data_IF_891321538257
#
_entry.id   IF_891321538257
#
_cell.length_a   1.000
_cell.length_b   1.000
_cell.length_c   1.000
_cell.angle_alpha   90.00
_cell.angle_beta   90.00
_cell.angle_gamma   90.00
#
_symmetry.space_group_name_H-M   'P 1'
#
loop_
_entity.id
_entity.type
_entity.pdbx_description
1 polymer ?
#
# COMPACT_ATOMS: atom_id res chain seq x y z
N UNK A 1 -24.35 27.72 -66.77
CA UNK A 1 -23.37 28.22 -66.14
C UNK A 1 -22.36 26.93 -65.88
N UNK A 2 -21.36 26.77 -66.45
CA UNK A 2 -20.43 25.43 -65.88
C UNK A 2 -19.62 26.45 -64.93
N UNK A 3 -19.07 25.57 -63.92
CA UNK A 3 -18.18 25.21 -62.69
C UNK A 3 -18.41 23.81 -61.97
N UNK A 4 -17.33 22.60 -62.92
CA UNK A 4 -15.88 22.48 -62.69
C UNK A 4 -15.84 21.25 -61.19
N UNK A 5 -15.72 20.16 -61.44
CA UNK A 5 -14.71 19.13 -60.99
C UNK A 5 -13.77 19.01 -59.62
N UNK A 6 -14.03 19.75 -59.13
CA UNK A 6 -13.50 20.12 -57.19
C UNK A 6 -14.32 19.34 -55.96
N UNK A 7 -15.41 19.52 -56.85
CA UNK A 7 -16.67 18.52 -55.54
C UNK A 7 -16.33 17.33 -55.54
N UNK A 8 -15.59 16.36 -56.98
CA UNK A 8 -15.01 14.99 -56.79
C UNK A 8 -14.08 14.58 -55.94
N UNK A 9 -12.84 15.48 -55.40
CA UNK A 9 -12.12 15.36 -54.09
C UNK A 9 -11.98 14.89 -53.39
N UNK A 10 -12.99 15.59 -52.82
CA UNK A 10 -13.45 15.02 -51.26
C UNK A 10 -13.81 13.72 -50.35
N UNK A 11 -14.71 13.21 -51.37
CA UNK A 11 -15.09 12.28 -51.09
C UNK A 11 -14.04 10.61 -51.29
N UNK A 12 -13.55 10.99 -51.79
CA UNK A 12 -12.09 10.23 -52.46
C UNK A 12 -10.91 10.19 -51.52
N UNK A 13 -11.62 10.55 -50.12
CA UNK A 13 -10.12 10.30 -49.12
C UNK A 13 -10.61 10.10 -47.51
N UNK A 14 -12.24 9.60 -47.55
CA UNK A 14 -12.74 8.82 -46.51
C UNK A 14 -13.28 7.79 -46.92
N UNK A 15 -12.68 6.69 -47.53
CA UNK A 15 -13.01 5.35 -47.99
C UNK A 15 -11.27 4.58 -48.55
N UNK A 16 -10.27 5.21 -47.74
CA UNK A 16 -9.01 4.18 -47.62
C UNK A 16 -9.55 3.16 -46.88
N UNK A 17 -9.88 1.81 -47.12
CA UNK A 17 -9.79 0.72 -45.61
C UNK A 17 -10.70 -0.63 -46.31
N UNK A 18 -11.35 -0.35 -47.15
CA UNK A 18 -11.91 -1.50 -48.23
C UNK A 18 -11.87 -1.72 -49.74
N UNK A 19 -10.61 -2.46 -49.89
CA UNK A 19 -10.31 -2.91 -51.16
C UNK A 19 -11.40 -3.74 -52.13
N UNK A 20 -11.49 -2.85 -53.30
CA UNK A 20 -12.38 -2.95 -54.20
C UNK A 20 -12.23 -1.69 -55.64
N UNK A 21 -11.35 -2.42 -56.61
CA UNK A 21 -10.95 -2.07 -57.52
C UNK A 21 -12.05 -1.44 -58.59
N UNK A 22 -11.88 -0.57 -58.84
CA UNK A 22 -12.79 -0.30 -59.79
C UNK A 22 -12.49 -1.02 -61.59
N UNK A 23 -13.35 -0.61 -62.91
CA UNK A 23 -13.17 -1.14 -63.82
C UNK A 23 -13.61 -2.40 -64.05
N UNK A 24 -15.28 -2.60 -64.21
CA UNK A 24 -16.17 -3.44 -65.73
C UNK A 24 -17.62 -3.14 -65.27
N UNK A 25 -17.38 -2.73 -66.78
CA UNK A 25 -18.99 -2.78 -67.76
C UNK A 25 -19.90 -1.39 -67.36
N UNK A 26 -19.57 -0.66 -68.26
CA UNK A 26 -20.22 -0.56 -69.45
C UNK A 26 -21.85 -0.06 -69.24
N UNK A 27 -22.19 0.74 -69.56
CA UNK A 27 -23.19 1.04 -71.07
C UNK A 27 -24.27 -0.07 -71.10
N UNK A 28 -25.43 0.75 -71.12
CA UNK A 28 -26.69 0.05 -72.31
C UNK A 28 -27.80 0.89 -71.61
N UNK A 29 -28.43 1.79 -71.91
CA UNK A 29 -29.65 2.11 -71.59
C UNK A 29 -30.60 1.07 -72.95
N UNK A 30 -32.10 0.10 -72.37
CA UNK A 30 -32.66 0.69 -73.16
C UNK A 30 -34.27 -0.22 -72.80
N UNK A 31 -35.34 0.38 -72.24
CA UNK A 31 -36.32 -0.41 -72.01
C UNK A 31 -36.35 -2.47 -72.57
N UNK A 32 -36.95 -2.63 -71.51
CA UNK A 32 -38.19 -3.28 -71.78
C UNK A 32 -38.01 -4.95 -71.30
N UNK A 33 -39.83 -4.53 -70.62
CA UNK A 33 -40.35 -5.94 -70.46
C UNK A 33 -40.16 -7.16 -70.32
N UNK A 34 -40.03 -7.51 -69.25
CA UNK A 34 -40.00 -9.08 -69.19
C UNK A 34 -40.91 -9.90 -67.85
N UNK A 35 -41.67 -10.36 -68.33
CA UNK A 35 -42.77 -10.95 -67.42
C UNK A 35 -42.50 -12.30 -67.04
N UNK A 36 -43.00 -11.88 -65.35
CA UNK A 36 -43.27 -13.88 -64.63
C UNK A 36 -42.48 -14.55 -64.43
N UNK A 37 -42.19 -14.65 -62.84
CA UNK A 37 -41.99 -15.66 -62.21
C UNK A 37 -40.70 -15.24 -61.23
N UNK A 38 -40.83 -14.21 -60.24
CA UNK A 38 -40.25 -14.47 -58.77
C UNK A 38 -41.57 -13.99 -57.68
N UNK A 39 -41.13 -15.19 -56.76
CA UNK A 39 -41.63 -15.19 -55.89
C UNK A 39 -41.21 -14.35 -54.52
N UNK A 40 -42.87 -13.47 -54.62
CA UNK A 40 -42.61 -12.42 -53.64
C UNK A 40 -42.28 -13.06 -51.86
N UNK A 41 -41.17 -12.77 -51.57
CA UNK A 41 -40.91 -13.16 -50.40
C UNK A 41 -41.63 -12.11 -49.52
N UNK A 42 -42.70 -12.08 -48.63
CA UNK A 42 -43.66 -11.55 -48.22
C UNK A 42 -42.35 -10.38 -47.03
N UNK A 43 -43.05 -8.92 -47.24
CA UNK A 43 -41.70 -7.66 -47.03
C UNK A 43 -41.32 -8.57 -45.20
N UNK A 44 -42.20 -9.24 -44.88
CA UNK A 44 -42.23 -9.56 -43.06
C UNK A 44 -40.99 -10.78 -43.41
N UNK A 45 -40.95 -11.17 -44.02
CA UNK A 45 -39.91 -12.72 -44.28
C UNK A 45 -38.42 -11.82 -44.34
N UNK A 46 -38.27 -10.92 -44.97
CA UNK A 46 -37.41 -10.04 -45.79
C UNK A 46 -36.72 -9.33 -44.41
N UNK A 47 -37.90 -8.50 -43.48
CA UNK A 47 -37.44 -7.95 -42.66
C UNK A 47 -37.27 -8.58 -41.21
N UNK A 48 -37.99 -9.91 -40.99
CA UNK A 48 -37.23 -10.61 -40.53
C UNK A 48 -35.91 -11.34 -40.59
N UNK A 49 -35.95 -11.67 -41.73
CA UNK A 49 -34.55 -12.17 -41.98
C UNK A 49 -33.15 -11.31 -41.84
N UNK A 50 -33.50 -9.92 -42.17
CA UNK A 50 -32.24 -8.51 -41.74
C UNK A 50 -32.08 -8.54 -39.92
N UNK A 51 -33.45 -8.50 -39.23
CA UNK A 51 -33.68 -8.49 -37.76
C UNK A 51 -32.79 -9.64 -37.31
N UNK A 52 -32.90 -11.15 -37.62
CA UNK A 52 -32.02 -12.25 -37.16
C UNK A 52 -30.54 -11.71 -37.26
N UNK A 53 -29.83 -11.70 -38.95
CA UNK A 53 -28.83 -11.29 -39.23
C UNK A 53 -28.16 -10.19 -38.22
N UNK A 54 -29.09 -8.66 -38.27
CA UNK A 54 -28.59 -8.32 -37.13
C UNK A 54 -28.30 -8.28 -35.57
N UNK A 55 -29.23 -9.38 -35.09
CA UNK A 55 -29.25 -9.99 -33.59
C UNK A 55 -28.56 -10.99 -33.88
N UNK A 56 -27.92 -11.83 -34.97
CA UNK A 56 -26.56 -12.77 -34.96
C UNK A 56 -25.34 -11.65 -34.65
N UNK A 57 -25.44 -10.71 -35.31
CA UNK A 57 -24.21 -9.89 -35.67
C UNK A 57 -24.01 -8.79 -34.26
N UNK A 58 -25.04 -8.83 -33.69
CA UNK A 58 -25.18 -7.84 -31.94
C UNK A 58 -24.62 -8.99 -30.57
N UNK A 59 -25.22 -10.56 -31.37
CA UNK A 59 -24.68 -11.25 -30.04
C UNK A 59 -23.33 -11.76 -30.24
N UNK A 60 -22.76 -11.64 -31.61
CA UNK A 60 -21.26 -12.27 -31.33
C UNK A 60 -19.97 -10.84 -31.02
N UNK A 61 -20.64 -10.11 -31.34
CA UNK A 61 -20.28 -8.21 -30.62
C UNK A 61 -19.80 -8.33 -29.36
N UNK A 62 -21.13 -8.95 -28.98
CA UNK A 62 -21.56 -8.79 -27.44
C UNK A 62 -20.51 -9.98 -26.52
N UNK A 63 -20.54 -11.15 -27.11
CA UNK A 63 -19.92 -12.05 -26.79
C UNK A 63 -18.46 -12.08 -26.67
N UNK A 64 -17.53 -11.07 -27.78
CA UNK A 64 -16.29 -10.46 -28.01
C UNK A 64 -16.11 -9.77 -26.91
N UNK A 65 -17.03 -8.72 -26.76
CA UNK A 65 -16.32 -7.72 -25.63
C UNK A 65 -16.64 -8.54 -24.47
N UNK A 66 -18.07 -9.09 -24.29
CA UNK A 66 -18.12 -10.12 -22.62
C UNK A 66 -16.81 -10.37 -22.32
N UNK A 67 -16.17 -11.54 -23.41
CA UNK A 67 -14.99 -12.55 -23.52
C UNK A 67 -13.69 -11.31 -23.04
N UNK A 68 -13.58 -9.63 -23.53
CA UNK A 68 -12.27 -9.09 -23.69
C UNK A 68 -12.41 -8.33 -21.58
N UNK A 69 -13.67 -7.86 -21.79
CA UNK A 69 -13.71 -7.46 -20.30
C UNK A 69 -14.20 -8.48 -19.21
N UNK A 70 -13.79 -9.76 -19.22
CA UNK A 70 -13.78 -10.76 -18.47
C UNK A 70 -12.24 -11.01 -18.25
N UNK A 71 -11.57 -11.32 -19.14
CA UNK A 71 -10.19 -11.43 -19.58
C UNK A 71 -9.26 -10.26 -19.01
N UNK A 72 -9.74 -8.80 -18.81
CA UNK A 72 -9.71 -7.45 -18.20
C UNK A 72 -9.40 -7.60 -16.82
N UNK A 73 -11.18 -8.22 -16.45
CA UNK A 73 -11.33 -8.36 -14.84
C UNK A 73 -10.42 -9.38 -14.05
N UNK A 74 -10.21 -10.13 -14.66
CA UNK A 74 -8.93 -11.47 -14.25
C UNK A 74 -7.56 -10.85 -13.91
N UNK A 75 -7.55 -10.64 -15.40
CA UNK A 75 -5.68 -10.00 -15.41
C UNK A 75 -5.51 -8.92 -14.33
N UNK A 76 -6.31 -7.86 -13.93
CA UNK A 76 -6.09 -6.98 -13.09
C UNK A 76 -6.78 -7.38 -11.94
N UNK A 77 -7.21 -8.36 -11.26
CA UNK A 77 -7.33 -9.19 -10.15
C UNK A 77 -5.87 -10.11 -9.72
N UNK A 78 -5.59 -11.24 -10.85
CA UNK A 78 -4.27 -11.64 -10.78
C UNK A 78 -2.46 -10.52 -10.42
N UNK A 79 -2.97 -9.79 -11.27
CA UNK A 79 -1.78 -8.60 -11.05
C UNK A 79 -1.96 -7.76 -9.65
N UNK A 80 -3.05 -7.81 -9.16
CA UNK A 80 -3.37 -6.89 -7.70
C UNK A 80 -2.94 -8.11 -6.69
N UNK A 81 -2.84 -9.07 -7.07
CA UNK A 81 -2.74 -10.67 -5.84
C UNK A 81 -1.05 -10.46 -6.28
N UNK A 82 -0.87 -10.54 -7.20
CA UNK A 82 0.68 -10.95 -7.22
C UNK A 82 1.69 -9.81 -6.92
N UNK A 83 1.20 -8.33 -6.64
CA UNK A 83 2.08 -7.32 -6.46
C UNK A 83 2.55 -7.90 -4.88
N UNK A 84 2.05 -8.07 -4.29
CA UNK A 84 2.06 -8.06 -2.74
C UNK A 84 3.66 -9.22 -2.63
N UNK A 85 3.66 -10.56 -2.82
CA UNK A 85 4.25 -11.08 -2.89
C UNK A 85 5.48 -10.68 -3.53
N UNK A 86 5.32 -10.24 -4.82
CA UNK A 86 6.27 -9.34 -5.56
C UNK A 86 7.49 -8.17 -5.02
N UNK A 87 6.34 -7.31 -4.55
CA UNK A 87 6.77 -6.41 -2.97
C UNK A 87 7.81 -6.65 -1.99
N UNK A 88 7.07 -7.66 -1.22
CA UNK A 88 7.76 -8.29 -0.28
C UNK A 88 9.64 -9.15 -0.82
N UNK A 89 9.51 -9.44 -1.96
CA UNK A 89 10.62 -9.86 -2.65
C UNK A 89 11.55 -8.92 -2.81
N UNK A 90 11.03 -7.66 -2.92
CA UNK A 90 11.49 -6.57 -3.92
C UNK A 90 11.96 -5.65 -2.09
N UNK A 91 11.75 -6.01 -1.05
CA UNK A 91 11.73 -5.49 -0.09
C UNK A 91 12.79 -6.05 1.07
N UNK A 92 13.37 -7.32 0.65
CA UNK A 92 13.59 -8.52 1.52
C UNK A 92 15.27 -8.09 0.76
N UNK A 93 15.25 -7.81 -0.48
CA UNK A 93 16.57 -7.96 -1.68
C UNK A 93 16.87 -6.58 -1.46
N UNK A 94 15.93 -5.49 -1.59
CA UNK A 94 16.86 -3.94 -1.09
C UNK A 94 16.78 -3.75 0.25
N UNK A 95 16.29 -4.46 1.70
CA UNK A 95 16.87 -3.87 2.56
C UNK A 95 15.90 -2.79 3.13
N UNK A 96 14.92 -2.28 2.38
CA UNK A 96 14.53 -1.07 2.69
C UNK A 96 12.87 -1.03 3.51
N UNK A 97 12.76 -2.43 3.72
CA UNK A 97 11.41 -3.01 4.23
C UNK A 97 11.58 -3.96 5.35
N UNK A 98 11.94 -3.73 6.38
CA UNK A 98 12.42 -3.91 7.97
C UNK A 98 11.83 -5.52 8.00
N UNK A 99 12.63 -6.18 8.04
CA UNK A 99 11.94 -8.07 8.03
C UNK A 99 10.60 -8.55 8.57
N UNK A 100 9.28 -8.40 7.87
CA UNK A 100 8.61 -8.90 8.10
C UNK A 100 9.07 -10.22 8.25
N UNK A 101 9.77 -10.79 9.32
CA UNK A 101 9.95 -12.37 9.31
C UNK A 101 9.09 -12.55 10.56
N UNK A 102 7.83 -12.93 10.53
CA UNK A 102 7.33 -13.64 11.57
C UNK A 102 8.11 -14.23 12.71
N UNK A 103 7.83 -13.70 14.03
CA UNK A 103 8.69 -14.37 14.88
C UNK A 103 10.36 -13.79 15.61
N UNK A 104 9.81 -12.27 15.86
CA UNK A 104 10.63 -11.86 17.58
C UNK A 104 10.11 -12.90 18.06
N UNK A 105 10.85 -14.28 17.98
CA UNK A 105 10.66 -15.47 19.41
C UNK A 105 12.12 -15.14 20.16
N UNK A 106 11.74 -14.93 21.57
CA UNK A 106 12.97 -15.34 22.83
C UNK A 106 13.86 -15.69 22.47
N UNK A 107 13.94 -16.62 21.34
CA UNK A 107 15.19 -17.71 21.14
C UNK A 107 16.95 -17.20 20.88
N UNK A 108 16.09 -16.06 19.93
CA UNK A 108 17.36 -15.45 19.20
C UNK A 108 18.16 -14.68 20.39
N UNK A 109 17.97 -14.23 21.47
CA UNK A 109 18.57 -13.46 22.54
C UNK A 109 19.97 -14.24 23.29
N UNK A 110 19.55 -15.88 23.21
CA UNK A 110 20.44 -16.34 23.84
C UNK A 110 22.09 -17.09 22.49
N UNK A 111 21.84 -16.67 21.96
CA UNK A 111 22.67 -16.70 20.78
C UNK A 111 23.44 -15.84 19.98
N UNK A 112 23.20 -14.28 20.42
CA UNK A 112 24.04 -13.21 20.47
C UNK A 112 24.97 -13.42 20.96
N UNK A 113 26.52 -13.18 21.04
CA UNK A 113 27.59 -12.66 20.93
C UNK A 113 27.83 -11.33 20.77
N UNK A 114 28.29 -10.14 22.22
CA UNK A 114 28.00 -8.95 22.52
C UNK A 114 29.36 -8.67 21.74
N UNK A 115 29.28 -7.32 20.88
CA UNK A 115 30.65 -7.15 20.13
C UNK A 115 30.91 -6.06 20.91
N UNK A 116 32.04 -6.31 21.88
CA UNK A 116 32.34 -5.26 23.02
C UNK A 116 33.38 -3.95 22.24
N UNK A 117 33.27 -4.22 21.29
CA UNK A 117 34.16 -3.39 20.70
C UNK A 117 33.65 -1.57 20.18
N UNK A 118 32.47 -1.48 20.16
CA UNK A 118 31.43 -0.80 19.79
C UNK A 118 30.78 -0.15 21.12
N UNK A 119 30.84 0.89 21.93
CA UNK A 119 30.04 0.82 22.85
C UNK A 119 29.03 2.42 22.76
N UNK A 120 27.61 2.40 22.25
CA UNK A 120 26.61 2.87 21.88
C UNK A 120 25.77 3.88 23.45
N UNK A 121 26.05 4.98 23.09
CA UNK A 121 25.15 6.12 23.91
C UNK A 121 24.03 6.42 23.70
N UNK A 122 23.02 5.47 24.82
CA UNK A 122 21.39 5.63 25.05
C UNK A 122 21.15 7.05 25.17
N UNK A 123 20.57 7.91 24.99
CA UNK A 123 19.91 9.00 25.54
C UNK A 123 18.50 9.08 25.67
N UNK A 124 17.98 9.11 26.93
CA UNK A 124 16.57 8.93 27.01
C UNK A 124 15.45 10.21 27.43
N UNK A 125 14.78 10.44 26.27
CA UNK A 125 13.75 11.57 26.39
C UNK A 125 12.02 11.15 26.48
N UNK A 126 11.62 12.03 27.62
CA UNK A 126 10.50 12.31 27.61
C UNK A 126 9.60 13.62 27.46
N UNK A 127 8.29 13.47 27.35
CA UNK A 127 7.52 14.65 27.08
C UNK A 127 6.20 14.39 27.17
N UNK A 128 5.39 15.07 27.53
CA UNK A 128 3.99 15.54 27.58
C UNK A 128 3.08 16.14 27.38
N UNK A 129 2.15 15.11 26.30
CA UNK A 129 0.93 16.00 25.83
C UNK A 129 0.21 17.56 26.46
N UNK A 130 0.01 18.63 26.53
CA UNK A 130 -0.64 19.41 26.90
C UNK A 130 -1.68 19.07 27.54
N UNK A 131 -2.63 18.19 27.30
CA UNK A 131 -3.57 17.87 27.29
C UNK A 131 -3.35 17.16 28.92
N UNK A 132 -2.87 15.80 29.13
CA UNK A 132 -1.77 15.16 30.13
C UNK A 132 -0.88 15.84 30.96
N UNK A 133 -1.74 15.96 32.44
CA UNK A 133 -1.52 16.62 33.19
C UNK A 133 -0.26 15.33 34.19
N UNK A 134 0.63 14.88 33.53
CA UNK A 134 1.47 14.03 34.54
C UNK A 134 2.73 14.64 34.56
N UNK A 135 3.47 13.96 35.38
CA UNK A 135 5.26 14.22 35.82
C UNK A 135 5.79 12.68 35.19
N UNK A 136 5.94 12.86 34.28
CA UNK A 136 6.78 12.01 33.18
C UNK A 136 8.37 12.27 32.92
N UNK A 137 9.04 11.33 33.59
CA UNK A 137 11.10 11.84 33.56
C UNK A 137 10.94 10.51 33.51
N UNK A 138 12.52 10.54 33.07
CA UNK A 138 13.38 8.76 32.96
C UNK A 138 14.22 9.42 34.17
N UNK A 139 14.24 8.55 35.09
CA UNK A 139 15.74 8.34 36.13
C UNK A 139 16.66 8.29 35.54
N UNK A 140 17.48 7.73 34.72
CA UNK A 140 18.64 7.73 34.02
C UNK A 140 18.60 8.45 32.76
N UNK A 141 19.60 9.80 32.24
CA UNK A 141 18.96 10.47 30.96
C UNK A 141 20.35 9.78 29.91
N UNK A 142 21.16 8.61 30.33
CA UNK A 142 21.94 8.44 29.40
C UNK A 142 22.26 6.82 29.93
N UNK A 143 22.47 5.97 29.35
CA UNK A 143 23.66 4.61 29.59
C UNK A 143 23.95 4.39 27.92
N UNK A 144 25.60 3.64 28.60
CA UNK A 144 26.41 2.79 27.41
C UNK A 144 25.94 1.34 27.26
N UNK A 145 25.60 1.16 25.85
CA UNK A 145 25.46 -0.39 25.58
C UNK A 145 25.93 -0.47 24.92
N UNK A 146 26.62 -1.78 24.68
CA UNK A 146 27.20 -2.94 23.40
C UNK A 146 26.13 -3.09 22.50
N UNK A 147 26.54 -2.95 21.01
CA UNK A 147 25.49 -3.82 20.66
C UNK A 147 25.58 -5.67 20.81
N UNK A 148 24.26 -6.57 20.99
CA UNK A 148 23.90 -7.99 21.68
C UNK A 148 23.86 -7.78 23.19
N UNK A 149 23.86 -6.60 23.52
CA UNK A 149 23.77 -6.54 24.88
C UNK A 149 22.21 -6.06 25.65
N UNK A 150 21.86 -6.65 26.48
CA UNK A 150 20.77 -6.32 27.00
C UNK A 150 20.45 -5.67 28.35
N UNK A 151 19.85 -4.10 28.15
CA UNK A 151 19.56 -2.97 28.84
C UNK A 151 18.14 -2.62 29.58
N UNK A 152 18.43 -2.34 30.38
CA UNK A 152 17.27 -2.08 31.44
C UNK A 152 17.07 -0.34 31.39
N UNK A 153 16.08 0.36 31.81
CA UNK A 153 15.83 1.77 31.73
C UNK A 153 14.45 2.32 32.34
N UNK A 154 14.50 2.76 33.47
CA UNK A 154 12.97 3.38 34.35
C UNK A 154 12.97 4.66 33.63
N UNK A 155 12.04 4.81 33.79
CA UNK A 155 11.05 5.73 33.73
C UNK A 155 10.17 6.08 35.20
N UNK A 156 10.52 7.61 35.46
CA UNK A 156 9.16 7.62 36.21
C UNK A 156 8.05 8.24 36.00
N UNK A 157 6.36 7.69 36.65
CA UNK A 157 5.39 8.75 35.69
C UNK A 157 4.30 9.15 37.08
N UNK A 158 4.12 10.22 37.34
CA UNK A 158 2.98 10.63 38.68
C UNK A 158 2.04 11.40 38.13
N UNK A 159 0.89 10.70 38.57
CA UNK A 159 -0.61 12.02 38.74
C UNK A 159 -0.62 12.44 39.48
N UNK A 160 0.03 14.13 39.59
CA UNK A 160 -0.39 15.19 40.50
C UNK A 160 -1.84 15.06 40.55
N UNK A 161 -2.96 14.67 39.86
CA UNK A 161 -4.42 15.66 40.12
C UNK A 161 -4.90 14.99 40.82
N UNK A 162 -6.80 15.02 41.38
CA UNK A 162 -7.31 14.43 42.39
C UNK A 162 -8.52 13.27 41.68
N UNK A 163 -8.19 13.04 40.37
CA UNK A 163 -8.19 12.52 39.19
C UNK A 163 -8.37 11.32 38.58
N UNK A 164 -8.26 9.98 38.31
CA UNK A 164 -7.40 8.91 38.07
C UNK A 164 -7.81 9.31 36.57
N UNK A 165 -6.34 9.22 35.45
CA UNK A 165 -5.44 10.05 34.39
C UNK A 165 -5.35 8.64 33.75
N UNK A 166 -6.32 8.28 32.37
CA UNK A 166 -5.82 7.45 31.35
C UNK A 166 -4.52 7.83 30.53
N UNK A 167 -3.26 7.37 30.38
CA UNK A 167 -2.89 8.04 29.45
C UNK A 167 -1.92 6.52 28.54
N UNK A 168 -2.00 6.92 26.94
CA UNK A 168 -1.38 5.93 26.21
C UNK A 168 0.19 6.69 25.87
N UNK A 169 1.41 6.33 25.50
CA UNK A 169 2.88 6.76 24.96
C UNK A 169 2.78 5.74 23.67
N UNK A 170 3.52 7.34 23.02
CA UNK A 170 4.00 6.93 21.63
C UNK A 170 5.36 6.82 21.97
N UNK A 171 6.77 5.98 21.17
CA UNK A 171 7.91 6.35 20.98
C UNK A 171 8.53 6.38 19.61
N UNK A 172 9.88 7.25 19.82
CA UNK A 172 10.24 7.29 18.69
C UNK A 172 11.79 6.98 19.08
N UNK A 173 13.17 6.53 18.14
CA UNK A 173 14.20 6.83 18.30
C UNK A 173 14.72 7.25 16.91
N UNK A 174 15.82 7.96 17.46
CA UNK A 174 16.67 8.96 16.64
C UNK A 174 18.29 8.35 16.40
N UNK A 175 18.79 8.20 15.72
CA UNK A 175 18.44 8.79 14.36
C UNK A 175 17.46 7.75 14.02
N UNK A 176 16.54 7.42 12.69
CA UNK A 176 15.45 7.12 12.31
C UNK A 176 16.52 5.49 11.69
N UNK A 177 17.23 5.86 11.15
CA UNK A 177 18.51 4.42 10.58
C UNK A 177 18.69 3.50 11.67
N UNK A 178 18.87 4.23 13.06
CA UNK A 178 19.70 2.90 13.88
C UNK A 178 17.72 2.27 14.53
N UNK A 179 16.72 2.82 14.19
CA UNK A 179 15.50 2.05 14.82
C UNK A 179 15.10 1.02 14.00
N UNK A 180 15.80 0.38 13.25
CA UNK A 180 15.70 -1.06 12.62
C UNK A 180 16.38 -2.00 13.62
N UNK A 181 17.34 -1.64 13.78
CA UNK A 181 18.51 -2.24 15.17
C UNK A 181 18.02 -2.13 16.49
N UNK A 182 17.16 -1.23 16.92
CA UNK A 182 16.57 -1.09 18.08
C UNK A 182 15.75 -1.79 18.44
N UNK A 183 15.53 -2.81 19.38
CA UNK A 183 14.91 -3.92 19.66
C UNK A 183 14.37 -3.93 21.17
N UNK A 184 12.64 -3.42 20.90
CA UNK A 184 12.25 -2.93 22.39
C UNK A 184 11.50 -4.09 22.61
N UNK A 185 11.98 -5.40 23.70
CA UNK A 185 11.57 -6.29 24.20
C UNK A 185 10.15 -6.40 24.95
N UNK A 186 10.20 -5.32 25.68
CA UNK A 186 9.23 -4.96 26.75
C UNK A 186 8.56 -3.26 26.90
N UNK A 187 7.08 -3.04 26.07
CA UNK A 187 7.21 -1.83 25.56
C UNK A 187 5.57 -1.11 26.61
N UNK A 188 5.90 -0.50 27.53
CA UNK A 188 4.16 0.18 28.03
C UNK A 188 3.35 1.27 26.50
N UNK A 189 4.25 1.68 25.62
CA UNK A 189 3.53 2.23 24.09
C UNK A 189 2.90 1.23 23.75
N UNK A 190 1.66 1.63 23.73
CA UNK A 190 0.54 1.14 23.08
C UNK A 190 -0.49 0.28 24.26
N UNK A 191 0.02 0.16 25.30
CA UNK A 191 -0.91 0.14 26.86
C UNK A 191 -1.61 1.16 27.13
N UNK A 192 -3.03 1.24 27.55
CA UNK A 192 -3.69 2.34 28.64
C UNK A 192 -3.12 1.89 29.86
N UNK A 193 -2.30 3.24 29.98
CA UNK A 193 -1.80 3.27 31.68
C UNK A 193 -2.50 4.24 32.92
N UNK A 194 -3.75 3.60 33.56
CA UNK A 194 -4.36 4.30 33.96
C UNK A 194 -3.36 4.81 35.69
N UNK A 195 -3.21 5.79 35.81
CA UNK A 195 -2.53 5.92 36.77
C UNK A 195 -3.88 6.58 37.93
N UNK A 196 -3.78 6.25 39.50
CA UNK A 196 -5.00 7.08 40.17
C UNK A 196 -3.92 7.93 40.60
N UNK A 197 -5.29 9.04 41.76
CA UNK A 197 -4.77 10.47 42.25
C UNK A 197 -3.61 9.79 43.42
N UNK A 198 -2.88 11.29 42.65
CA UNK A 198 -1.32 10.93 43.87
C UNK A 198 -0.51 9.99 43.70
N UNK A 199 -0.66 9.42 42.47
CA UNK A 199 -0.15 7.94 42.21
C UNK A 199 1.40 8.12 41.42
N UNK A 200 2.61 7.13 42.03
CA UNK A 200 3.86 7.16 41.44
C UNK A 200 4.14 6.04 41.19
N UNK A 201 4.79 5.61 39.65
CA UNK A 201 4.92 4.00 39.27
C UNK A 201 6.23 4.57 38.46
N UNK A 202 7.06 4.01 38.66
CA UNK A 202 7.97 3.38 37.85
C UNK A 202 7.64 2.21 36.25
N UNK A 203 8.00 2.75 35.36
CA UNK A 203 8.17 2.15 34.40
C UNK A 203 9.17 1.49 33.85
N UNK A 204 9.60 0.00 33.53
CA UNK A 204 10.67 -0.13 33.30
C UNK A 204 10.92 -0.77 31.77
N UNK A 205 11.75 -0.44 31.14
CA UNK A 205 12.07 -0.33 29.53
C UNK A 205 12.78 -1.52 29.57
N UNK A 206 13.00 -2.20 28.88
CA UNK A 206 14.02 -3.16 28.26
C UNK A 206 13.85 -3.57 26.91
N UNK A 207 15.08 -3.39 26.47
CA UNK A 207 15.91 -3.56 25.42
C UNK A 207 16.69 -3.66 25.19
N UNK A 208 17.33 -3.81 23.34
CA UNK A 208 18.79 -4.37 22.97
C UNK A 208 19.28 -3.80 21.62
N UNK A 209 20.35 -3.69 21.35
CA UNK A 209 20.50 -2.60 19.86
C UNK A 209 21.05 -4.18 19.40
N UNK A 210 20.48 -4.45 17.75
CA UNK A 210 21.09 -5.83 17.39
C UNK A 210 22.64 -5.83 16.84
N UNK A 211 23.83 -6.58 16.90
CA UNK A 211 24.61 -6.66 16.52
C UNK A 211 25.00 -6.12 15.11
N UNK A 212 23.82 -6.69 14.35
CA UNK A 212 24.17 -6.16 13.12
C UNK A 212 24.48 -4.55 12.63
N UNK A 213 23.89 -3.87 13.81
CA UNK A 213 24.58 -2.46 13.74
C UNK A 213 25.84 -2.39 13.50
N UNK A 214 26.42 -3.47 13.93
CA UNK A 214 28.00 -2.95 13.66
C UNK A 214 28.70 -3.40 12.22
N UNK A 215 27.82 -3.82 11.46
CA UNK A 215 27.85 -4.84 9.90
C UNK A 215 27.73 -3.62 9.66
N UNK A 216 26.80 -3.02 9.45
CA UNK A 216 26.13 -2.14 8.68
C UNK A 216 26.70 -0.25 8.18
N UNK A 217 27.70 -0.03 7.39
CA UNK A 217 28.28 1.08 7.17
C UNK A 217 28.30 2.07 7.53
N UNK A 218 26.30 2.73 6.96
CA UNK A 218 25.31 3.62 7.54
C UNK A 218 25.38 3.68 9.01
N UNK A 219 25.97 2.97 9.73
CA UNK A 219 25.99 3.17 11.35
C UNK A 219 26.56 3.51 11.54
N UNK A 220 28.10 3.41 11.21
CA UNK A 220 29.35 3.64 12.02
C UNK A 220 29.81 5.13 11.98
N UNK A 221 28.62 6.08 11.78
CA UNK A 221 29.16 6.71 12.27
C UNK A 221 28.11 7.42 13.12
N UNK A 222 27.28 6.50 13.67
CA UNK A 222 26.30 6.46 14.41
C UNK A 222 26.54 6.13 16.12
N UNK A 223 26.86 6.72 16.92
CA UNK A 223 27.20 6.36 18.41
C UNK A 223 26.01 7.01 19.57
N UNK A 224 25.04 7.99 19.39
CA UNK A 224 24.12 8.00 19.99
C UNK A 224 22.96 8.05 19.16
N UNK A 225 22.03 7.19 19.94
CA UNK A 225 21.16 6.70 19.88
C UNK A 225 20.14 7.54 21.05
N UNK A 226 18.88 8.19 20.56
CA UNK A 226 17.76 8.83 21.68
C UNK A 226 16.79 8.14 21.37
N UNK A 227 15.98 7.64 22.54
CA UNK A 227 14.85 6.98 22.75
C UNK A 227 14.22 8.01 23.13
N UNK A 228 13.41 8.45 22.49
CA UNK A 228 11.89 9.97 23.02
C UNK A 228 10.91 8.90 23.34
N UNK A 229 9.85 9.45 24.06
CA UNK A 229 8.78 8.84 24.75
C UNK A 229 7.67 10.22 24.58
N UNK A 230 6.73 9.97 24.33
CA UNK A 230 5.40 10.66 24.20
C UNK A 230 4.55 10.55 24.78
N UNK A 231 3.89 10.85 25.83
CA UNK A 231 2.42 10.38 26.39
C UNK A 231 1.36 11.91 26.59
N UNK A 232 0.36 10.97 25.57
CA UNK A 232 -0.95 11.42 25.35
C UNK A 232 -2.33 11.07 26.31
N UNK A 233 -2.98 12.16 26.89
CA UNK A 233 -4.21 11.38 27.53
C UNK A 233 -5.12 10.67 26.60
N UNK A 234 -5.58 9.57 27.05
CA UNK A 234 -6.17 8.74 26.43
C UNK A 234 -7.92 9.22 26.89
N UNK A 235 -9.05 9.23 25.94
CA UNK A 235 -10.60 9.46 26.80
C UNK A 235 -10.97 7.65 26.97
N UNK A 236 -11.61 7.46 27.58
CA UNK A 236 -12.05 6.68 28.02
C UNK A 236 -12.79 5.99 27.02
N UNK A 237 -12.49 5.15 26.53
CA UNK A 237 -13.23 4.03 25.31
C UNK A 237 -12.77 4.69 23.95
N UNK A 238 -11.44 5.19 24.07
CA UNK A 238 -10.48 5.23 22.53
C UNK A 238 -10.00 4.61 22.60
N UNK A 239 -10.50 3.36 21.71
CA UNK A 239 -10.01 2.27 20.62
C UNK A 239 -8.85 2.99 19.52
N UNK A 240 -7.31 2.72 19.86
CA UNK A 240 -6.85 2.93 18.53
C UNK A 240 -6.95 2.45 17.05
N UNK A 241 -7.26 3.13 16.29
CA UNK A 241 -7.30 2.76 15.06
C UNK A 241 -5.91 1.86 14.94
N UNK A 242 -6.44 0.12 15.04
CA UNK A 242 -5.58 -0.62 14.67
C UNK A 242 -5.19 -0.66 12.96
N UNK A 243 -3.75 -0.23 12.46
CA UNK A 243 -3.72 -0.78 11.19
C UNK A 243 -4.00 -1.80 10.43
N UNK A 244 -5.22 -1.67 10.05
CA UNK A 244 -6.33 -2.91 9.23
C UNK A 244 -5.04 -3.70 8.41
N UNK A 245 -4.58 -4.84 8.88
CA UNK A 245 -4.34 -5.76 7.97
C UNK A 245 -5.53 -6.37 7.55
N UNK A 246 -6.38 -6.05 6.29
CA UNK A 246 -7.44 -6.84 5.39
C UNK A 246 -6.63 -7.33 4.42
#
# INVERSE_FOLDING_TARGET
MRLDAKGCALVARAVRGRGCNPVRLCHRGNSQEFRGGQREKSIEEVVAAFRREQDQQWKERNRTVLTYLAAGVVGMAGLSYAAVPLYRLYCQATGLGGSALDGHSSEQIETMEPVKDRIIKITFNSDVHSSLQWNFKPQQTEVYVVPGETALAFYKAKNPTDRPIIGISTYNVLPPEAGQYFNKIQCFCFEEQRLNPHEEVDMPVFFFIDPEFVEDPRMEKVNLITLSYTFFEAKIGYKPPLPGYN
#
